data_IF_935674772796
#
_entry.id   IF_935674772796
#
_cell.length_a   1.000
_cell.length_b   1.000
_cell.length_c   1.000
_cell.angle_alpha   90.00
_cell.angle_beta   90.00
_cell.angle_gamma   90.00
#
_symmetry.space_group_name_H-M   'P 1'
#
loop_
_entity.id
_entity.type
_entity.pdbx_description
1 polymer ?
#
# COMPACT_ATOMS: atom_id res chain seq x y z
N UNK A 1 9.30 -18.03 4.54
CA UNK A 1 8.32 -16.97 3.99
C UNK A 1 6.85 -17.08 3.48
N UNK A 2 5.88 -17.12 4.17
CA UNK A 2 4.54 -17.93 4.44
C UNK A 2 3.08 -16.92 3.60
N UNK A 3 4.01 -16.17 2.62
CA UNK A 3 2.88 -15.08 2.52
C UNK A 3 2.52 -15.10 0.84
N UNK A 4 2.84 -14.36 -0.19
CA UNK A 4 2.58 -13.97 -2.03
C UNK A 4 3.36 -13.25 -2.10
N UNK A 5 4.11 -13.37 -3.04
CA UNK A 5 4.67 -12.15 -3.83
C UNK A 5 3.85 -12.10 -5.06
N UNK A 6 4.10 -10.48 -5.24
CA UNK A 6 3.11 -9.99 -5.69
C UNK A 6 3.95 -8.63 -6.71
N UNK A 7 3.57 -8.71 -8.28
CA UNK A 7 4.58 -7.50 -8.77
C UNK A 7 4.09 -6.32 -8.90
N UNK A 8 4.50 -5.50 -8.79
CA UNK A 8 4.20 -4.09 -9.00
C UNK A 8 3.10 -3.99 -10.45
N UNK A 9 2.41 -2.91 -10.42
CA UNK A 9 1.84 -2.70 -11.81
C UNK A 9 2.33 -2.70 -13.13
N UNK A 10 2.07 -3.83 -13.71
CA UNK A 10 2.66 -4.27 -15.34
C UNK A 10 4.43 -4.20 -15.28
N UNK A 11 4.86 -4.52 -13.91
CA UNK A 11 6.16 -5.06 -13.85
C UNK A 11 6.66 -6.26 -14.58
N UNK A 12 5.47 -7.33 -14.18
CA UNK A 12 6.04 -8.38 -15.03
C UNK A 12 6.11 -8.62 -16.52
N UNK A 13 7.31 -9.08 -16.74
CA UNK A 13 8.25 -9.07 -17.87
C UNK A 13 8.31 -10.51 -18.49
N UNK A 14 8.37 -11.63 -17.63
CA UNK A 14 8.57 -12.47 -18.10
C UNK A 14 7.50 -13.70 -17.03
N UNK A 15 6.31 -13.87 -17.31
CA UNK A 15 5.19 -14.48 -16.48
C UNK A 15 5.64 -15.73 -16.05
N UNK A 16 6.83 -16.61 -16.54
CA UNK A 16 6.63 -18.23 -17.06
C UNK A 16 7.75 -18.09 -16.25
N UNK A 17 9.20 -17.44 -16.05
CA UNK A 17 10.23 -17.00 -15.29
C UNK A 17 9.70 -16.35 -13.49
N UNK A 18 8.96 -15.78 -13.80
CA UNK A 18 8.63 -15.13 -12.61
C UNK A 18 7.80 -16.11 -11.78
N UNK A 19 7.18 -17.09 -12.25
CA UNK A 19 6.38 -18.21 -11.71
C UNK A 19 7.62 -19.17 -11.11
N UNK A 20 8.38 -19.31 -11.69
CA UNK A 20 9.69 -20.06 -11.49
C UNK A 20 10.33 -19.48 -10.05
N UNK A 21 10.49 -18.12 -9.91
CA UNK A 21 11.20 -16.97 -9.57
C UNK A 21 10.94 -17.40 -8.20
N UNK A 22 9.54 -17.41 -7.92
CA UNK A 22 8.30 -17.50 -6.41
C UNK A 22 7.31 -16.39 -6.97
N UNK A 23 7.74 -15.48 -7.75
CA UNK A 23 6.12 -14.44 -7.99
C UNK A 23 4.99 -14.98 -8.55
N UNK A 24 4.25 -15.20 -7.25
CA UNK A 24 2.67 -15.85 -7.50
C UNK A 24 1.46 -15.06 -8.55
N UNK A 25 1.60 -13.81 -8.52
CA UNK A 25 0.69 -12.97 -9.09
C UNK A 25 1.24 -11.90 -9.36
N UNK A 26 0.44 -11.96 -11.37
CA UNK A 26 0.96 -10.50 -11.77
C UNK A 26 -0.28 -9.45 -11.63
N UNK A 27 -0.10 -8.30 -11.43
CA UNK A 27 -0.98 -6.88 -11.55
C UNK A 27 -0.60 -5.99 -12.70
N UNK A 28 -1.82 -5.57 -12.96
CA UNK A 28 -3.05 -5.36 -12.81
C UNK A 28 -4.15 -7.13 -13.05
N UNK A 29 -3.00 -7.54 -13.82
CA UNK A 29 -3.94 -9.18 -14.45
C UNK A 29 -4.13 -8.64 -15.57
N UNK A 30 -5.17 -9.81 -16.37
CA UNK A 30 -5.98 -9.16 -17.26
C UNK A 30 -4.93 -9.38 -18.40
N UNK A 31 -3.99 -9.76 -19.02
CA UNK A 31 -2.75 -9.84 -20.00
C UNK A 31 -3.14 -11.33 -20.63
N UNK A 32 -3.77 -11.66 -21.64
CA UNK A 32 -4.37 -12.57 -21.97
C UNK A 32 -2.53 -13.71 -22.82
N UNK A 33 -1.80 -12.76 -22.81
CA UNK A 33 -0.45 -13.48 -22.80
C UNK A 33 0.01 -14.32 -22.47
N UNK A 34 0.29 -13.73 -20.96
CA UNK A 34 0.78 -14.23 -19.50
C UNK A 34 0.05 -15.32 -19.16
N UNK A 35 -0.97 -15.62 -19.47
CA UNK A 35 -2.28 -16.00 -19.24
C UNK A 35 -1.77 -17.94 -20.08
N UNK A 36 -1.67 -17.53 -21.26
CA UNK A 36 -1.68 -18.35 -22.40
C UNK A 36 -0.33 -19.05 -22.25
N UNK A 37 0.81 -18.18 -21.88
CA UNK A 37 2.37 -18.43 -21.77
C UNK A 37 2.33 -19.32 -20.94
N UNK A 38 1.63 -19.34 -18.99
CA UNK A 38 1.81 -20.50 -18.49
C UNK A 38 1.56 -21.54 -18.83
N UNK A 39 0.25 -21.81 -19.21
CA UNK A 39 -0.53 -22.89 -19.89
C UNK A 39 -0.09 -23.63 -20.66
N UNK A 40 0.86 -23.09 -21.50
CA UNK A 40 1.77 -23.44 -22.65
C UNK A 40 2.80 -23.98 -22.03
N UNK A 41 3.46 -23.33 -21.02
CA UNK A 41 4.42 -23.79 -20.47
C UNK A 41 4.74 -24.90 -19.74
N UNK A 42 3.62 -25.06 -19.09
CA UNK A 42 3.21 -26.47 -18.12
C UNK A 42 2.75 -27.93 -19.21
N UNK A 43 2.03 -27.30 -20.36
CA UNK A 43 1.68 -28.06 -21.13
C UNK A 43 3.07 -29.21 -21.56
N UNK A 44 3.94 -27.94 -22.08
CA UNK A 44 5.62 -28.70 -22.59
C UNK A 44 6.14 -28.70 -22.03
N UNK A 45 6.26 -28.76 -20.07
CA UNK A 45 7.18 -29.15 -19.65
C UNK A 45 8.40 -28.32 -19.25
N UNK A 46 8.40 -27.17 -19.99
CA UNK A 46 8.99 -26.17 -19.33
C UNK A 46 9.14 -25.29 -18.56
N UNK A 47 8.04 -25.54 -17.72
CA UNK A 47 7.64 -24.85 -16.52
C UNK A 47 6.94 -26.68 -15.93
N UNK A 48 7.54 -26.21 -14.37
CA UNK A 48 7.41 -27.48 -13.53
C UNK A 48 5.91 -27.35 -13.28
N UNK A 49 4.54 -28.14 -13.29
CA UNK A 49 3.30 -28.06 -12.56
C UNK A 49 3.62 -27.55 -10.81
N UNK A 50 4.37 -28.10 -10.27
CA UNK A 50 5.06 -28.00 -8.98
C UNK A 50 5.09 -26.19 -8.56
N UNK A 51 5.61 -26.06 -9.39
CA UNK A 51 5.88 -24.05 -9.49
C UNK A 51 4.88 -23.64 -9.67
N UNK A 52 3.67 -23.98 -10.60
CA UNK A 52 2.46 -23.07 -10.34
C UNK A 52 1.72 -23.41 -9.68
N UNK A 53 1.45 -24.49 -8.58
CA UNK A 53 0.61 -25.13 -7.79
C UNK A 53 0.99 -24.58 -6.54
N UNK A 54 2.67 -24.61 -6.72
CA UNK A 54 2.80 -23.30 -5.18
C UNK A 54 2.30 -22.04 -5.06
N UNK A 55 2.67 -21.39 -6.66
CA UNK A 55 2.10 -20.03 -6.80
C UNK A 55 0.47 -20.01 -6.20
N UNK A 56 -0.09 -21.02 -6.76
CA UNK A 56 -1.83 -20.94 -6.58
C UNK A 56 -1.85 -21.07 -5.05
N UNK A 57 -1.24 -22.22 -4.54
CA UNK A 57 -1.19 -22.56 -3.45
C UNK A 57 -1.02 -21.49 -2.33
N UNK A 58 -0.06 -20.43 -2.58
CA UNK A 58 -0.15 -19.37 -1.73
C UNK A 58 -0.87 -18.19 -2.08
N UNK A 59 -1.46 -18.03 -3.29
CA UNK A 59 -3.01 -17.14 -3.12
C UNK A 59 -4.05 -17.44 -2.44
N UNK A 60 -4.39 -19.10 -2.19
CA UNK A 60 -4.88 -19.41 -2.13
C UNK A 60 -5.33 -19.82 -0.42
N UNK A 61 -3.81 -19.70 0.28
CA UNK A 61 -3.72 -19.44 1.59
C UNK A 61 -3.64 -17.82 2.04
N UNK A 62 -3.46 -16.99 1.05
CA UNK A 62 -3.61 -15.67 1.21
C UNK A 62 -5.35 -15.42 1.38
N UNK A 63 -6.06 -15.51 0.54
CA UNK A 63 -7.18 -15.71 0.69
C UNK A 63 -7.98 -16.07 1.68
N UNK A 64 -7.34 -17.38 2.28
CA UNK A 64 -8.14 -18.00 3.12
C UNK A 64 -7.87 -17.14 4.50
N UNK A 65 -6.50 -16.63 4.48
CA UNK A 65 -6.41 -15.65 5.91
C UNK A 65 -7.00 -14.64 5.85
N UNK A 66 -7.60 -13.83 4.32
CA UNK A 66 -8.47 -12.68 4.29
C UNK A 66 -9.94 -13.07 4.16
N UNK A 67 -10.20 -14.51 4.60
CA UNK A 67 -11.65 -14.83 4.38
C UNK A 67 -12.58 -14.01 5.74
N UNK A 68 -11.94 -14.33 6.70
CA UNK A 68 -12.91 -13.84 7.49
C UNK A 68 -13.29 -11.95 7.94
N UNK A 69 -12.59 -11.61 6.52
CA UNK A 69 -12.63 -9.80 7.10
C UNK A 69 -14.14 -9.58 6.45
N UNK A 70 -14.88 -9.01 7.38
CA UNK A 70 -16.31 -8.42 6.82
C UNK A 70 -16.30 -6.79 5.99
N UNK A 71 -16.74 -7.06 4.87
CA UNK A 71 -16.66 -5.97 4.12
C UNK A 71 -17.54 -4.79 4.61
N UNK A 72 -17.58 -3.63 5.17
CA UNK A 72 -18.56 -2.75 5.11
C UNK A 72 -18.88 -2.63 6.72
N UNK A 73 -17.61 -3.06 7.68
CA UNK A 73 -18.30 -3.30 9.32
C UNK A 73 -17.43 -1.31 9.33
N UNK A 74 -18.40 -0.95 9.69
CA UNK A 74 -18.33 0.45 9.87
C UNK A 74 -17.25 0.44 10.89
N UNK A 75 -16.91 2.07 10.50
CA UNK A 75 -15.15 2.58 11.24
C UNK A 75 -15.69 3.52 11.95
N UNK A 76 -14.96 3.90 13.25
CA UNK A 76 -15.12 4.52 14.51
C UNK A 76 -14.32 5.89 13.37
N UNK A 77 -14.43 6.59 12.62
CA UNK A 77 -14.04 7.64 11.81
C UNK A 77 -13.47 8.64 12.98
N UNK A 78 -14.08 9.22 13.93
CA UNK A 78 -13.06 10.25 15.29
C UNK A 78 -12.00 9.09 16.31
N UNK A 79 -12.48 8.10 16.39
CA UNK A 79 -11.22 7.33 16.48
C UNK A 79 -9.88 7.26 16.08
N UNK A 80 -10.29 7.23 14.33
CA UNK A 80 -8.99 7.22 13.91
C UNK A 80 -8.56 8.40 13.68
N UNK A 81 -9.21 9.51 13.28
CA UNK A 81 -8.86 10.90 13.53
C UNK A 81 -8.26 11.01 15.09
N UNK A 82 -8.36 10.98 16.06
CA UNK A 82 -7.47 10.91 17.00
C UNK A 82 -6.30 10.34 16.96
N UNK A 83 -6.55 9.17 16.44
CA UNK A 83 -5.16 8.42 16.20
C UNK A 83 -4.08 9.01 15.21
N UNK A 84 -4.91 9.70 14.71
CA UNK A 84 -3.96 10.24 13.08
C UNK A 84 -3.43 11.83 13.68
N UNK A 85 -4.02 12.35 14.49
CA UNK A 85 -3.24 13.60 15.07
C UNK A 85 -1.94 13.39 15.94
N UNK A 86 -2.37 11.94 17.22
CA UNK A 86 -1.00 11.73 17.92
C UNK A 86 0.18 10.85 17.07
N UNK A 87 -0.24 11.01 15.73
CA UNK A 87 1.01 10.51 14.81
C UNK A 87 1.38 11.54 14.13
N UNK A 88 1.07 12.28 14.27
CA UNK A 88 0.85 13.68 13.47
C UNK A 88 2.11 14.87 14.56
N UNK A 89 1.65 14.71 15.66
CA UNK A 89 2.17 15.09 16.61
C UNK A 89 3.64 14.84 17.32
N UNK A 90 3.79 12.97 17.17
CA UNK A 90 5.03 12.42 16.99
C UNK A 90 6.13 12.32 15.96
N UNK A 91 5.35 12.42 14.70
CA UNK A 91 6.28 12.49 13.31
C UNK A 91 6.80 13.96 13.18
N UNK A 92 6.39 15.06 13.81
CA UNK A 92 7.64 16.38 13.53
C UNK A 92 8.89 16.50 14.28
N UNK A 93 9.45 16.67 13.94
CA UNK A 93 11.34 17.02 14.01
C UNK A 93 11.51 18.15 14.40
N UNK A 94 11.96 18.85 15.50
CA UNK A 94 12.54 20.06 15.61
C UNK A 94 14.16 19.62 14.93
N UNK A 95 14.22 20.58 14.39
CA UNK A 95 15.31 21.23 13.72
C UNK A 95 16.32 21.87 14.34
N UNK A 96 15.45 22.73 14.89
CA UNK A 96 16.38 24.24 15.33
C UNK A 96 15.39 24.83 16.49
N UNK A 97 15.94 25.15 17.77
CA UNK A 97 15.21 25.92 18.73
C UNK A 97 15.56 26.81 19.49
N UNK A 98 16.22 28.07 19.35
CA UNK A 98 17.01 28.77 19.76
C UNK A 98 16.35 29.26 21.16
N UNK A 99 15.30 28.83 22.06
CA UNK A 99 14.75 29.05 22.80
C UNK A 99 13.13 29.86 22.64
N UNK A 100 12.63 29.72 21.73
CA UNK A 100 11.21 30.71 21.16
C UNK A 100 10.38 29.58 21.17
N UNK A 101 10.07 28.00 21.12
CA UNK A 101 9.30 27.70 20.96
C UNK A 101 9.88 26.37 22.46
N UNK A 102 8.94 26.32 23.71
CA UNK A 102 6.97 26.63 23.11
C UNK A 102 6.55 27.90 23.26
N UNK A 103 5.46 28.32 22.24
CA UNK A 103 4.73 29.82 22.02
C UNK A 103 4.47 30.02 23.64
N UNK A 104 3.97 30.96 23.96
CA UNK A 104 3.29 31.16 25.59
C UNK A 104 1.95 31.50 25.05
N UNK A 105 1.60 31.46 23.82
CA UNK A 105 0.09 31.61 23.56
C UNK A 105 -0.75 33.30 23.91
N UNK A 106 0.53 33.77 24.43
CA UNK A 106 0.27 35.46 24.21
C UNK A 106 0.77 36.25 23.62
N UNK A 107 1.30 35.83 22.82
CA UNK A 107 2.05 36.64 21.35
C UNK A 107 1.19 36.96 20.41
N UNK A 108 1.15 38.10 19.96
CA UNK A 108 0.69 38.50 18.92
C UNK A 108 1.34 37.88 17.53
N UNK A 109 0.63 36.89 16.75
CA UNK A 109 1.09 36.27 15.83
C UNK A 109 0.90 36.74 14.20
N UNK A 110 1.90 36.65 13.39
CA UNK A 110 1.62 36.80 11.78
C UNK A 110 2.09 35.39 11.16
N UNK A 111 0.83 34.93 10.91
CA UNK A 111 1.00 33.85 9.82
C UNK A 111 1.30 34.03 8.51
N UNK A 112 2.51 33.02 7.90
CA UNK A 112 2.47 33.65 6.18
C UNK A 112 2.89 32.55 5.73
N UNK A 113 2.36 32.61 4.56
CA UNK A 113 2.88 31.08 3.41
C UNK A 113 1.47 30.44 2.97
N UNK A 114 1.46 30.12 1.87
CA UNK A 114 0.18 29.22 1.11
C UNK A 114 -0.01 27.97 1.92
N UNK A 115 0.87 27.00 1.99
CA UNK A 115 0.52 26.07 3.07
C UNK A 115 -0.51 26.05 4.24
N UNK A 116 -0.54 27.30 4.71
CA UNK A 116 -1.19 27.70 6.23
C UNK A 116 -2.86 27.32 5.44
N UNK A 117 -2.73 27.97 4.19
CA UNK A 117 -4.42 28.05 3.23
C UNK A 117 -4.27 27.12 2.55
N UNK A 118 -3.82 26.27 2.14
CA UNK A 118 -3.46 25.09 1.00
C UNK A 118 -2.46 23.70 1.88
N UNK A 119 -3.03 23.51 3.10
CA UNK A 119 -2.01 22.70 3.68
C UNK A 119 -1.71 21.14 3.19
N UNK A 120 -0.31 20.85 2.75
CA UNK A 120 0.26 19.63 2.33
C UNK A 120 0.49 18.64 3.26
N UNK A 121 -0.70 17.68 3.40
CA UNK A 121 -0.38 17.04 4.34
C UNK A 121 -0.54 15.36 3.78
N UNK A 122 -0.08 15.11 2.53
CA UNK A 122 -0.08 13.96 2.28
C UNK A 122 0.74 14.05 0.72
N UNK A 123 1.12 13.28 0.12
CA UNK A 123 2.23 12.82 -1.65
C UNK A 123 0.82 12.78 -2.45
N UNK A 124 1.23 12.30 -3.82
CA UNK A 124 -0.32 12.10 -4.43
C UNK A 124 0.12 11.12 -5.51
N UNK A 125 -0.63 10.66 -5.80
CA UNK A 125 -0.47 8.95 -7.00
C UNK A 125 -1.00 8.09 -6.33
N UNK A 126 -0.62 6.67 -6.10
CA UNK A 126 -1.84 5.89 -5.82
C UNK A 126 -1.81 5.68 -4.42
N UNK A 127 -0.91 6.23 -3.35
CA UNK A 127 -1.03 7.04 -2.27
C UNK A 127 -2.07 7.91 -1.98
N UNK A 128 -2.24 8.78 -2.59
CA UNK A 128 -3.72 10.03 -2.61
C UNK A 128 -4.43 9.08 -1.53
N UNK A 129 -5.35 9.44 -0.78
CA UNK A 129 -5.91 9.02 0.09
C UNK A 129 -7.36 10.48 -0.41
N UNK A 130 -8.62 10.48 -0.22
CA UNK A 130 -9.23 11.17 0.22
C UNK A 130 -10.12 11.13 1.46
N UNK A 131 -9.50 11.90 2.81
CA UNK A 131 -9.70 12.24 3.66
C UNK A 131 -11.68 12.46 4.14
N UNK A 132 -12.31 12.06 5.58
CA UNK A 132 -13.47 12.15 5.14
C UNK A 132 -13.91 13.71 5.50
N UNK A 133 -12.76 14.08 6.20
CA UNK A 133 -12.78 15.54 6.66
C UNK A 133 -11.23 16.08 6.58
N UNK A 134 -11.36 17.52 6.01
CA UNK A 134 -10.32 18.03 5.81
C UNK A 134 -9.96 19.37 7.07
N UNK A 135 -9.05 19.44 7.99
CA UNK A 135 -8.94 20.10 9.10
C UNK A 135 -8.11 21.80 8.24
#
# INVERSE_FOLDING_TARGET
FDGAVITDWGAACDRVEGVRAGCDLDMPGGVLHNRSALVEAVKSGSLAEEDLDRAVGNMLRLVEKCSAVRMGTPCDEKAHAAVSCEIAEDSAVLLKNDGVLPLSGQENLLVVGEMFEKMRFQGAGSSLINPPEQI
#
